data_IF_150648061812
#
_entry.id   IF_150648061812
#
_cell.length_a   1.000
_cell.length_b   1.000
_cell.length_c   1.000
_cell.angle_alpha   90.00
_cell.angle_beta   90.00
_cell.angle_gamma   90.00
#
_symmetry.space_group_name_H-M   'P 1'
#
loop_
_entity.id
_entity.type
_entity.pdbx_description
1 polymer ?
#
# COMPACT_ATOMS: atom_id res chain seq x y z
N UNK A 1 20.28 -1.32 -30.48
CA UNK A 1 19.03 -0.86 -29.99
C UNK A 1 19.55 0.43 -29.20
N UNK A 2 18.56 0.99 -29.13
CA UNK A 2 18.64 2.00 -28.48
C UNK A 2 19.02 2.04 -26.57
N UNK A 3 20.06 2.30 -25.86
CA UNK A 3 20.13 2.25 -24.64
C UNK A 3 18.74 2.42 -23.92
N UNK A 4 17.89 2.02 -23.14
CA UNK A 4 17.28 1.99 -21.92
C UNK A 4 17.51 3.05 -21.42
N UNK A 5 16.63 3.92 -20.63
CA UNK A 5 16.76 4.99 -19.60
C UNK A 5 16.29 4.35 -18.02
N UNK A 6 17.84 4.13 -17.75
CA UNK A 6 18.02 4.25 -16.04
C UNK A 6 17.09 4.67 -15.50
N UNK A 7 16.49 3.94 -14.26
CA UNK A 7 15.35 4.44 -13.95
C UNK A 7 16.39 3.77 -12.19
N UNK A 8 16.29 4.62 -11.10
CA UNK A 8 16.50 4.57 -9.78
C UNK A 8 15.65 4.56 -8.80
N UNK A 9 15.12 3.66 -8.42
CA UNK A 9 13.95 3.63 -6.95
C UNK A 9 15.26 3.69 -5.73
N UNK A 10 14.55 4.65 -4.79
CA UNK A 10 15.19 4.40 -4.07
C UNK A 10 14.08 4.27 -2.44
N UNK A 11 13.69 3.27 -2.21
CA UNK A 11 12.72 2.61 -1.48
C UNK A 11 13.17 1.89 0.80
N UNK A 12 12.93 2.98 1.25
CA UNK A 12 12.91 3.08 2.44
C UNK A 12 12.22 1.38 3.68
N UNK A 13 11.12 1.16 3.07
CA UNK A 13 10.18 0.64 3.35
C UNK A 13 9.63 -0.98 2.62
N UNK A 14 10.83 -1.42 2.56
CA UNK A 14 10.89 -1.94 1.65
C UNK A 14 9.59 -4.04 2.39
N UNK A 15 8.61 -3.49 2.91
CA UNK A 15 7.54 -4.40 3.31
C UNK A 15 6.23 -4.22 2.87
N UNK A 16 5.15 -4.82 3.64
CA UNK A 16 3.94 -4.65 3.31
C UNK A 16 3.37 -4.44 2.03
N UNK A 17 2.44 -3.51 2.46
CA UNK A 17 1.87 -2.81 0.57
C UNK A 17 2.95 -2.17 -0.14
N UNK A 18 4.01 -1.32 -0.05
CA UNK A 18 4.65 -0.94 -0.09
C UNK A 18 5.70 -1.94 -1.16
N UNK A 19 6.34 -3.24 -0.54
CA UNK A 19 7.05 -4.20 -1.13
C UNK A 19 6.14 -4.70 -2.40
N UNK A 20 4.92 -4.91 -2.17
CA UNK A 20 3.98 -5.16 -3.29
C UNK A 20 3.93 -4.44 -4.35
N UNK A 21 3.70 -3.05 -4.13
CA UNK A 21 3.96 -1.97 -5.13
C UNK A 21 5.21 -1.54 -6.14
N UNK A 22 6.28 -1.80 -5.14
CA UNK A 22 7.55 -1.87 -6.01
C UNK A 22 7.98 -2.96 -6.52
N UNK A 23 7.31 -4.04 -6.23
CA UNK A 23 7.47 -5.23 -7.24
C UNK A 23 6.51 -5.40 -8.46
N UNK A 24 5.24 -4.68 -8.21
CA UNK A 24 4.56 -4.76 -9.44
C UNK A 24 4.94 -3.50 -10.18
N UNK A 25 5.08 -2.55 -9.98
CA UNK A 25 5.32 -1.68 -11.01
C UNK A 25 6.78 -1.74 -11.38
N UNK A 26 7.50 -2.13 -10.57
CA UNK A 26 9.11 -1.97 -11.86
C UNK A 26 9.04 -3.59 -12.27
N UNK A 27 8.46 -4.65 -11.80
CA UNK A 27 8.11 -5.93 -13.19
C UNK A 27 7.71 -4.95 -14.51
N UNK A 28 6.47 -4.75 -14.35
CA UNK A 28 5.87 -3.81 -15.30
C UNK A 28 6.74 -2.93 -16.15
N UNK A 29 7.49 -1.74 -15.81
CA UNK A 29 8.47 -0.83 -16.60
C UNK A 29 9.85 -2.13 -16.67
N UNK A 30 10.13 -2.88 -16.59
CA UNK A 30 11.37 -3.47 -17.05
C UNK A 30 11.31 -3.82 -17.92
N UNK A 31 10.66 -3.77 -18.82
CA UNK A 31 10.19 -3.99 -20.64
C UNK A 31 10.70 -3.03 -21.25
N UNK A 32 10.86 -1.71 -20.47
CA UNK A 32 10.93 -0.32 -21.03
C UNK A 32 12.34 0.34 -20.70
N UNK A 33 12.55 0.12 -19.59
CA UNK A 33 13.43 0.92 -18.75
C UNK A 33 14.22 -0.30 -17.94
N UNK A 34 15.81 0.11 -17.59
CA UNK A 34 16.75 -0.51 -17.06
C UNK A 34 16.67 -0.15 -15.40
N UNK A 35 15.66 -0.86 -14.91
CA UNK A 35 15.42 -0.79 -13.53
C UNK A 35 16.84 -1.30 -12.51
N UNK A 36 16.78 -0.37 -11.57
CA UNK A 36 17.71 -0.26 -9.99
C UNK A 36 16.77 0.18 -8.98
N UNK A 37 16.75 -1.00 -7.76
CA UNK A 37 16.16 -0.51 -6.71
C UNK A 37 16.86 -0.65 -5.43
N UNK A 38 17.48 0.73 -5.08
CA UNK A 38 18.36 1.02 -3.58
C UNK A 38 17.14 0.52 -2.38
N UNK A 39 16.93 -0.10 -1.55
CA UNK A 39 15.83 -0.75 -0.71
C UNK A 39 17.12 -1.07 0.22
N UNK A 40 15.82 -1.15 1.59
CA UNK A 40 16.16 -1.71 2.92
C UNK A 40 15.24 -2.74 3.27
N UNK A 41 15.85 -3.50 3.65
CA UNK A 41 15.26 -4.99 4.24
C UNK A 41 14.89 -4.84 5.81
N UNK A 42 13.53 -4.80 5.68
CA UNK A 42 12.26 -4.84 7.00
C UNK A 42 12.64 -6.54 7.35
N UNK A 43 11.85 -6.12 8.93
CA UNK A 43 11.60 -7.69 9.58
C UNK A 43 10.08 -7.64 8.65
N UNK A 44 9.38 -7.28 7.76
CA UNK A 44 8.36 -7.66 7.34
C UNK A 44 8.72 -8.16 5.67
N UNK A 45 9.73 -7.61 5.34
CA UNK A 45 10.61 -7.67 3.80
C UNK A 45 10.07 -9.58 3.90
N UNK A 46 9.75 -10.23 3.04
CA UNK A 46 9.53 -11.57 2.80
C UNK A 46 10.96 -12.29 2.86
N UNK A 47 11.43 -13.63 3.25
CA UNK A 47 12.91 -14.02 3.44
C UNK A 47 13.10 -14.34 1.86
N UNK A 48 12.42 -14.74 0.82
CA UNK A 48 12.43 -14.82 0.01
C UNK A 48 12.21 -13.43 -1.54
N UNK A 49 12.26 -12.24 -1.08
CA UNK A 49 11.77 -11.20 -1.60
C UNK A 49 12.55 -11.02 -3.16
N UNK A 50 13.91 -11.49 -3.04
CA UNK A 50 14.00 -11.49 -4.41
C UNK A 50 13.81 -11.86 -5.64
N UNK A 51 12.87 -13.08 -5.16
CA UNK A 51 12.14 -14.03 -6.36
C UNK A 51 11.34 -13.24 -6.72
N UNK A 52 10.41 -12.56 -6.27
CA UNK A 52 9.05 -11.64 -6.60
C UNK A 52 9.87 -10.33 -7.74
N UNK A 53 10.76 -10.33 -8.03
CA UNK A 53 11.46 -9.54 -8.87
C UNK A 53 11.74 -9.82 -10.09
N UNK A 54 11.82 -9.64 -11.38
CA UNK A 54 12.07 -10.05 -12.93
C UNK A 54 13.87 -9.78 -12.52
N UNK A 55 14.57 -10.87 -13.00
CA UNK A 55 15.80 -10.88 -13.52
C UNK A 55 16.63 -10.00 -13.57
N UNK A 56 16.01 -9.09 -14.44
CA UNK A 56 16.48 -7.96 -15.61
C UNK A 56 16.91 -6.75 -14.17
N UNK A 57 16.15 -6.91 -13.25
CA UNK A 57 16.19 -5.69 -11.91
C UNK A 57 17.24 -5.84 -11.40
N UNK A 58 17.69 -4.47 -10.82
CA UNK A 58 19.24 -4.58 -10.47
C UNK A 58 18.91 -4.16 -8.88
N UNK A 59 18.76 -5.25 -7.92
CA UNK A 59 18.96 -4.54 -6.64
C UNK A 59 20.17 -4.45 -5.78
N UNK A 60 19.77 -3.32 -5.18
CA UNK A 60 21.20 -2.99 -4.18
C UNK A 60 20.79 -2.61 -2.83
N UNK A 61 21.02 -3.09 -1.77
CA UNK A 61 20.92 -2.74 -0.34
C UNK A 61 21.70 -1.71 0.21
N UNK A 62 20.63 -0.52 0.73
CA UNK A 62 21.32 0.33 1.26
C UNK A 62 21.14 0.03 2.75
N UNK A 63 22.67 0.23 3.66
CA UNK A 63 22.33 -0.96 4.67
C UNK A 63 22.14 0.48 5.75
N UNK A 64 22.53 1.75 5.48
CA UNK A 64 22.11 2.44 6.41
C UNK A 64 20.53 2.60 6.88
N UNK A 65 19.61 2.19 6.12
CA UNK A 65 18.29 3.03 6.07
C UNK A 65 17.77 2.02 7.25
N UNK A 66 16.92 2.88 8.24
CA UNK A 66 16.37 2.30 9.20
C UNK A 66 14.71 3.42 9.21
N UNK A 67 13.43 2.97 10.13
CA UNK A 67 12.09 2.71 10.40
C UNK A 67 12.27 4.10 11.31
N UNK A 68 13.38 4.27 12.30
CA UNK A 68 13.69 5.19 13.49
C UNK A 68 14.56 6.91 12.89
N UNK A 69 14.11 7.32 13.00
CA UNK A 69 15.20 8.95 12.91
C UNK A 69 16.27 8.70 13.76
N UNK A 70 17.47 8.58 13.28
CA UNK A 70 18.55 8.25 13.80
C UNK A 70 19.87 9.16 12.93
N UNK A 71 19.67 10.49 12.87
CA UNK A 71 20.55 11.58 12.50
C UNK A 71 22.48 10.55 12.02
N UNK A 72 22.47 9.74 12.98
CA UNK A 72 23.90 9.20 12.36
C UNK A 72 24.07 7.73 11.27
N UNK A 73 22.96 7.58 11.64
CA UNK A 73 22.70 6.62 10.34
C UNK A 73 21.64 7.38 9.03
N UNK A 74 21.26 8.44 9.44
CA UNK A 74 20.70 9.03 8.05
C UNK A 74 21.44 9.66 7.10
N UNK A 75 22.63 10.18 7.90
CA UNK A 75 23.73 11.45 7.28
C UNK A 75 24.54 9.75 6.59
N UNK A 76 24.80 8.54 7.16
CA UNK A 76 25.61 7.80 6.11
C UNK A 76 24.53 7.18 5.01
N UNK A 77 23.08 7.33 5.47
CA UNK A 77 22.46 6.47 4.74
C UNK A 77 22.55 7.78 3.18
N UNK A 78 22.37 8.97 3.53
CA UNK A 78 22.42 10.53 2.18
C UNK A 78 23.66 10.14 1.40
N UNK A 79 24.92 9.58 2.19
CA UNK A 79 26.39 9.37 1.45
C UNK A 79 26.19 8.24 0.71
N UNK A 80 25.42 6.68 1.26
CA UNK A 80 25.53 5.83 0.34
C UNK A 80 24.17 6.10 -0.53
N UNK A 81 23.56 6.24 -0.70
CA UNK A 81 22.13 6.94 -1.73
C UNK A 81 23.26 7.99 -2.84
N UNK A 82 24.08 8.67 -2.48
CA UNK A 82 24.75 9.49 -3.38
C UNK A 82 25.70 8.64 -4.34
N UNK A 83 26.22 8.07 -3.39
CA UNK A 83 27.43 6.96 -3.88
C UNK A 83 26.71 5.79 -4.79
N UNK A 84 25.39 5.53 -4.40
CA UNK A 84 24.67 4.59 -5.56
C UNK A 84 24.53 4.96 -6.82
N UNK A 85 23.32 6.27 -6.52
CA UNK A 85 23.28 7.26 -7.92
C UNK A 85 24.36 7.70 -8.86
N UNK A 86 25.42 7.67 -8.66
CA UNK A 86 26.96 7.93 -8.97
C UNK A 86 27.19 7.06 -9.56
N UNK A 87 27.18 5.54 -9.10
CA UNK A 87 27.48 4.35 -9.84
C UNK A 87 26.72 3.86 -11.19
N UNK A 88 25.37 3.94 -10.96
CA UNK A 88 24.08 3.68 -11.99
C UNK A 88 24.28 4.49 -12.81
N UNK A 89 24.46 6.22 -12.40
CA UNK A 89 24.03 7.54 -13.57
C UNK A 89 22.55 7.27 -14.13
N UNK A 90 21.56 7.44 -13.13
CA UNK A 90 20.29 6.98 -13.46
C UNK A 90 19.99 8.55 -14.25
N UNK A 91 18.99 8.48 -15.26
CA UNK A 91 18.21 9.19 -15.87
C UNK A 91 16.88 9.91 -14.98
N UNK A 92 16.45 8.91 -14.07
CA UNK A 92 15.74 9.29 -13.40
C UNK A 92 15.14 8.76 -11.99
N UNK A 93 15.16 9.16 -10.68
CA UNK A 93 15.46 9.38 -9.31
C UNK A 93 13.84 9.36 -9.15
N UNK A 94 13.56 8.03 -8.36
CA UNK A 94 12.07 7.82 -7.41
C UNK A 94 12.55 7.44 -6.01
N UNK A 95 11.64 8.41 -5.67
CA UNK A 95 12.12 7.84 -3.91
C UNK A 95 10.23 7.42 -3.32
N UNK A 96 10.66 6.75 -2.84
CA UNK A 96 8.84 5.94 -2.36
C UNK A 96 9.26 5.66 -0.36
N UNK A 97 8.23 6.33 0.11
CA UNK A 97 8.03 6.61 1.11
C UNK A 97 8.62 7.86 1.46
N UNK A 98 8.45 8.35 3.29
CA UNK A 98 8.20 9.86 3.84
C UNK A 98 10.24 9.76 3.99
N UNK A 99 10.62 8.49 4.64
CA UNK A 99 11.82 9.11 4.58
C UNK A 99 13.28 9.08 3.66
N UNK A 100 12.88 7.76 2.33
CA UNK A 100 13.78 7.62 1.41
C UNK A 100 13.47 9.23 0.62
N UNK A 101 12.27 9.98 0.99
CA UNK A 101 11.52 11.80 0.22
C UNK A 101 12.26 12.36 0.99
N UNK A 102 12.61 12.48 2.25
CA UNK A 102 13.10 13.66 3.25
C UNK A 102 14.85 13.34 2.42
N UNK A 103 15.73 11.88 2.61
CA UNK A 103 17.00 12.21 2.60
C UNK A 103 16.76 12.48 1.14
N UNK A 104 16.38 11.30 0.30
CA UNK A 104 16.73 12.08 -0.99
C UNK A 104 16.69 13.38 -1.62
N UNK A 105 15.27 13.73 -1.57
CA UNK A 105 15.32 15.42 -1.77
C UNK A 105 16.32 16.55 -1.31
N UNK A 106 17.23 15.82 -0.32
CA UNK A 106 18.08 16.68 0.45
C UNK A 106 19.46 16.58 -0.08
N UNK A 107 19.55 14.62 -0.56
CA UNK A 107 20.96 14.27 -1.59
C UNK A 107 21.27 14.45 -3.07
N UNK A 108 19.79 15.05 -3.26
CA UNK A 108 20.03 15.42 -5.20
C UNK A 108 19.88 16.83 -5.06
N UNK A 109 19.97 17.57 -6.42
CA UNK A 109 20.16 18.78 -6.34
C UNK A 109 19.03 19.37 -7.82
N UNK A 110 18.65 17.83 -8.01
CA UNK A 110 17.55 18.11 -9.00
C UNK A 110 17.65 18.46 -9.94
N UNK A 111 19.05 18.11 -10.85
CA UNK A 111 19.35 17.79 -12.18
C UNK A 111 18.93 16.79 -12.96
N UNK A 112 18.62 16.15 -12.22
CA UNK A 112 18.43 14.90 -12.75
C UNK A 112 17.04 14.63 -12.07
N UNK A 113 15.49 14.45 -13.16
CA UNK A 113 13.89 14.34 -12.87
C UNK A 113 13.95 13.41 -11.70
N UNK A 114 13.42 14.17 -10.72
CA UNK A 114 13.35 13.26 -9.46
C UNK A 114 11.35 12.96 -9.32
N UNK A 115 11.43 12.29 -8.77
CA UNK A 115 10.12 11.70 -8.22
C UNK A 115 10.11 11.36 -6.61
N UNK A 116 8.76 11.33 -6.14
CA UNK A 116 8.50 11.64 -5.00
C UNK A 116 7.15 10.89 -4.69
N UNK A 117 6.86 9.25 -3.90
CA UNK A 117 5.90 9.12 -3.87
C UNK A 117 5.59 8.41 -2.36
N UNK A 118 4.56 9.29 -1.19
CA UNK A 118 4.89 9.14 0.22
C UNK A 118 4.15 8.26 0.38
N UNK A 119 3.17 7.23 -0.15
CA UNK A 119 2.66 5.72 0.58
C UNK A 119 1.87 6.15 1.45
N UNK A 120 1.24 7.26 2.20
CA UNK A 120 0.45 7.39 2.69
C UNK A 120 1.41 8.39 3.57
N UNK A 121 1.42 9.81 4.01
CA UNK A 121 1.82 10.80 4.66
C UNK A 121 2.00 10.45 5.96
N UNK A 122 3.22 10.38 6.90
CA UNK A 122 3.77 10.34 8.10
C UNK A 122 3.08 11.33 8.72
N UNK A 123 2.36 12.75 8.68
CA UNK A 123 1.62 13.69 9.12
C UNK A 123 0.26 13.42 9.65
N UNK A 124 -0.15 12.34 8.51
CA UNK A 124 -1.60 11.64 8.57
C UNK A 124 -1.43 10.53 9.57
N UNK A 125 -0.69 10.11 10.46
CA UNK A 125 -0.59 9.11 11.07
C UNK A 125 -0.80 9.68 12.41
N UNK A 126 -2.58 8.73 12.90
CA UNK A 126 -2.98 9.18 14.13
C UNK A 126 -2.06 9.30 15.91
N UNK A 127 -1.50 8.16 15.44
CA UNK A 127 -0.86 7.35 16.32
C UNK A 127 0.72 8.42 17.04
N UNK A 128 0.76 9.58 15.96
CA UNK A 128 1.48 11.00 16.69
C UNK A 128 0.91 11.76 17.42
N UNK A 129 1.96 12.28 18.31
CA UNK A 129 1.14 13.08 18.83
C UNK A 129 0.62 14.79 17.88
N UNK A 130 0.20 15.98 18.18
CA UNK A 130 -0.05 16.98 17.93
C UNK A 130 1.42 17.40 17.15
N UNK A 131 2.35 17.55 17.46
CA UNK A 131 3.64 18.12 17.85
C UNK A 131 4.43 17.55 16.57
N UNK A 132 4.56 16.17 16.90
CA UNK A 132 5.42 15.52 15.81
C UNK A 132 4.64 15.84 14.63
N UNK A 133 3.51 15.67 14.39
CA UNK A 133 2.42 15.66 13.35
C UNK A 133 2.98 16.79 12.08
N UNK A 134 3.08 18.32 13.32
CA UNK A 134 3.45 19.06 12.73
C UNK A 134 4.54 18.92 12.24
N UNK A 135 5.73 18.72 12.94
CA UNK A 135 7.29 18.32 12.28
C UNK A 135 7.20 17.47 10.65
N UNK A 136 6.64 16.22 11.16
CA UNK A 136 6.30 15.61 9.78
C UNK A 136 6.07 16.43 8.33
N UNK A 137 4.69 17.46 8.60
CA UNK A 137 4.35 18.51 7.98
C UNK A 137 4.90 19.48 7.40
N UNK A 138 5.89 20.19 8.12
CA UNK A 138 6.98 20.76 8.08
C UNK A 138 8.64 20.40 7.33
N UNK A 139 8.75 19.24 7.37
CA UNK A 139 9.78 18.47 7.04
C UNK A 139 9.24 18.29 5.75
N UNK A 140 7.92 17.39 5.14
CA UNK A 140 7.43 17.67 3.88
C UNK A 140 7.25 18.97 3.05
N UNK A 141 6.89 20.05 3.75
CA UNK A 141 6.69 21.40 3.12
C UNK A 141 8.24 22.16 2.86
N UNK A 142 9.19 21.80 3.58
CA UNK A 142 10.44 22.14 3.36
C UNK A 142 11.17 21.55 2.25
N UNK A 143 11.17 20.10 2.32
CA UNK A 143 11.96 19.22 0.73
C UNK A 143 10.65 19.46 -0.50
N UNK A 144 9.66 19.99 -0.41
CA UNK A 144 8.97 20.51 -1.42
C UNK A 144 8.88 21.38 -2.11
N UNK A 145 9.86 22.15 -1.36
CA UNK A 145 10.68 23.42 -2.11
C UNK A 145 11.36 22.92 -2.91
N UNK A 146 12.25 21.44 -3.07
CA UNK A 146 13.40 20.93 -4.04
C UNK A 146 12.45 20.94 -5.48
N UNK A 147 13.12 20.84 -6.57
CA UNK A 147 13.17 20.57 -7.84
C UNK A 147 12.47 18.47 -7.78
N UNK A 148 11.09 18.38 -7.26
CA UNK A 148 10.71 17.17 -7.12
C UNK A 148 9.23 16.71 -7.76
N UNK A 149 9.07 16.32 -8.26
CA UNK A 149 7.81 15.89 -8.22
C UNK A 149 6.97 14.96 -7.16
N UNK A 150 5.87 15.47 -6.63
CA UNK A 150 5.35 14.74 -5.59
C UNK A 150 3.99 13.62 -6.22
N UNK A 151 4.17 12.47 -6.28
CA UNK A 151 2.96 11.76 -6.90
C UNK A 151 1.78 10.74 -6.12
N UNK A 152 1.16 11.15 -5.19
CA UNK A 152 0.35 10.58 -4.84
C UNK A 152 -0.21 9.35 -5.35
N UNK A 153 -0.87 8.19 -4.34
CA UNK A 153 -0.99 7.02 -4.41
C UNK A 153 -2.91 7.04 -4.76
N UNK A 154 -3.46 8.09 -4.36
CA UNK A 154 -5.09 8.24 -4.36
C UNK A 154 -5.25 9.76 -4.32
N UNK A 155 -6.74 9.88 -4.96
CA UNK A 155 -7.23 11.12 -5.21
C UNK A 155 -6.53 12.29 -4.04
N UNK A 156 -7.39 11.31 -2.88
CA UNK A 156 -7.52 12.10 -1.54
C UNK A 156 -6.17 12.58 -0.89
N UNK A 157 -4.72 11.70 -0.91
CA UNK A 157 -3.58 11.92 -0.71
C UNK A 157 -3.19 13.17 -1.87
N UNK A 158 -3.50 13.21 -2.96
CA UNK A 158 -2.86 14.22 -4.13
C UNK A 158 -3.77 15.15 -3.58
N UNK A 159 -5.05 15.85 -2.68
CA UNK A 159 -5.57 16.67 -2.37
C UNK A 159 -4.69 17.41 -1.17
N UNK A 160 -4.05 16.37 -0.17
CA UNK A 160 -3.39 16.59 0.97
C UNK A 160 -2.38 17.27 0.45
N UNK A 161 -1.28 16.79 -0.94
CA UNK A 161 0.09 16.98 -1.66
C UNK A 161 -0.30 18.32 -1.86
N UNK A 162 -1.51 19.07 -2.50
CA UNK A 162 -2.07 19.76 -3.23
C UNK A 162 -1.87 21.24 -1.66
N UNK A 163 -1.79 20.87 -0.91
CA UNK A 163 -2.05 22.12 -0.14
C UNK A 163 -0.18 22.07 0.59
N UNK A 164 0.69 21.52 0.02
CA UNK A 164 2.43 21.12 0.53
C UNK A 164 2.76 21.61 -0.77
N UNK A 165 2.76 21.42 -2.21
CA UNK A 165 3.40 21.72 -3.22
C UNK A 165 2.36 21.60 -4.39
N UNK A 166 2.48 22.54 -5.60
CA UNK A 166 1.53 22.43 -6.99
C UNK A 166 2.42 21.51 -7.72
N UNK A 167 3.91 21.38 -7.19
CA UNK A 167 4.22 20.81 -8.51
C UNK A 167 4.18 18.89 -7.61
N UNK A 168 2.84 18.45 -8.57
CA UNK A 168 2.02 17.48 -7.80
C UNK A 168 1.31 16.49 -9.14
N UNK A 169 1.31 15.51 -8.97
CA UNK A 169 0.85 14.20 -9.74
C UNK A 169 -0.01 13.09 -8.78
N UNK A 170 -0.75 12.55 -9.45
CA UNK A 170 -1.29 11.22 -8.60
C UNK A 170 -1.52 10.36 -9.88
N UNK A 171 -0.86 8.82 -9.20
CA UNK A 171 -1.42 7.98 -10.17
C UNK A 171 -1.92 6.68 -8.65
N UNK A 172 -2.85 5.97 -9.22
CA UNK A 172 -3.62 5.06 -8.62
C UNK A 172 -2.63 4.01 -8.16
N UNK A 173 -2.84 3.61 -7.10
CA UNK A 173 -2.36 2.29 -7.34
C UNK A 173 -2.88 0.91 -7.85
N UNK A 174 -2.11 0.40 -8.40
CA UNK A 174 -2.70 -1.01 -9.16
C UNK A 174 -2.72 -2.54 -8.90
N UNK A 175 -3.07 -3.34 -8.93
CA UNK A 175 -2.68 -4.74 -8.76
C UNK A 175 -2.08 -5.32 -9.63
N UNK A 176 -1.56 -6.70 -10.06
CA UNK A 176 -1.28 -7.58 -10.71
C UNK A 176 -2.13 -8.43 -11.00
N UNK A 177 -3.28 -8.56 -11.64
CA UNK A 177 -4.40 -9.34 -11.78
C UNK A 177 -4.09 -10.43 -12.32
N UNK A 178 -2.81 -10.62 -13.01
CA UNK A 178 -2.45 -11.78 -13.65
C UNK A 178 -2.11 -12.93 -12.70
N UNK A 179 -1.42 -12.32 -11.67
CA UNK A 179 -0.31 -13.24 -10.47
C UNK A 179 -1.41 -13.59 -9.87
N UNK A 180 -2.88 -12.72 -9.09
CA UNK A 180 -3.81 -12.47 -8.11
C UNK A 180 -4.83 -13.49 -8.90
N UNK A 181 -4.97 -13.90 -9.93
CA UNK A 181 -5.89 -14.84 -10.97
C UNK A 181 -4.85 -16.17 -10.69
N UNK A 182 -4.00 -16.69 -11.26
CA UNK A 182 -3.01 -17.60 -10.93
C UNK A 182 -3.53 -18.15 -9.69
N UNK A 183 -2.88 -17.07 -8.56
CA UNK A 183 -3.20 -17.98 -6.61
C UNK A 183 -4.72 -18.58 -6.92
N UNK A 184 -5.61 -17.80 -7.32
CA UNK A 184 -7.17 -17.67 -7.44
C UNK A 184 -7.27 -18.99 -8.05
N UNK A 185 -7.13 -19.42 -8.76
CA UNK A 185 -7.55 -20.81 -9.97
C UNK A 185 -6.51 -22.13 -9.29
N UNK A 186 -6.14 -21.67 -8.39
CA UNK A 186 -5.07 -22.98 -7.47
C UNK A 186 -5.53 -23.04 -6.16
N UNK A 187 -6.49 -22.37 -6.04
CA UNK A 187 -7.26 -22.10 -4.41
C UNK A 187 -8.42 -23.27 -4.88
N UNK A 188 -8.19 -24.14 -3.67
CA UNK A 188 -9.46 -24.78 -3.80
C UNK A 188 -10.86 -23.79 -2.79
N UNK A 189 -11.81 -23.50 -3.66
CA UNK A 189 -13.01 -22.92 -2.77
C UNK A 189 -13.80 -24.31 -1.88
N UNK A 190 -13.64 -23.90 -0.61
CA UNK A 190 -14.34 -24.67 0.41
C UNK A 190 -15.67 -24.22 1.44
N UNK A 191 -16.91 -25.19 1.53
CA UNK A 191 -17.62 -25.12 2.01
C UNK A 191 -17.16 -24.40 3.65
N UNK A 192 -17.77 -22.78 3.82
CA UNK A 192 -17.73 -22.34 5.18
C UNK A 192 -18.50 -21.21 5.49
N UNK A 193 -18.81 -21.57 6.97
CA UNK A 193 -19.58 -20.35 7.38
C UNK A 193 -19.57 -18.78 7.20
N UNK A 194 -20.06 -18.15 7.03
CA UNK A 194 -19.83 -16.66 6.90
C UNK A 194 -19.42 -16.13 7.29
N UNK A 195 -18.13 -15.90 6.41
CA UNK A 195 -16.81 -15.29 7.49
C UNK A 195 -16.39 -13.54 6.47
N UNK A 196 -16.33 -12.76 7.75
CA UNK A 196 -15.87 -11.83 7.88
C UNK A 196 -14.22 -11.33 7.79
N UNK A 197 -13.40 -10.81 7.08
CA UNK A 197 -11.69 -11.12 6.43
C UNK A 197 -10.97 -9.72 6.64
N UNK A 198 -9.88 -9.85 7.58
CA UNK A 198 -9.11 -8.51 7.15
C UNK A 198 -7.61 -9.08 6.97
N UNK A 199 -6.72 -8.26 6.34
CA UNK A 199 -5.10 -8.82 6.04
C UNK A 199 -4.50 -7.54 6.24
N UNK A 200 -3.61 -8.00 6.75
CA UNK A 200 -2.64 -7.27 7.25
C UNK A 200 -1.94 -7.23 8.79
N UNK A 201 -1.04 -6.21 9.02
CA UNK A 201 -0.33 -6.60 10.42
C UNK A 201 -1.43 -6.03 11.45
N UNK A 202 -1.67 -6.57 12.48
CA UNK A 202 -2.24 -6.27 13.90
C UNK A 202 -1.46 -4.81 14.47
N UNK A 203 -2.07 -4.23 14.11
CA UNK A 203 -0.99 -2.77 13.98
C UNK A 203 -2.13 -1.31 14.68
N UNK A 204 -1.49 -0.33 15.51
CA UNK A 204 -2.55 0.79 15.36
C UNK A 204 -3.09 1.55 14.39
N UNK A 205 -2.54 1.58 12.91
CA UNK A 205 -3.34 2.01 11.63
C UNK A 205 -4.27 0.98 11.70
N UNK A 206 -3.83 -0.67 11.18
CA UNK A 206 -5.44 -0.98 10.90
C UNK A 206 -6.24 -1.40 12.25
N UNK A 207 -6.52 -0.84 13.38
CA UNK A 207 -7.71 -0.68 14.50
C UNK A 207 -8.13 -2.14 14.88
N UNK A 208 -7.31 -3.12 15.34
CA UNK A 208 -7.78 -4.36 15.69
C UNK A 208 -8.74 -3.86 16.92
N UNK A 209 -8.63 -2.48 17.76
CA UNK A 209 -10.08 -2.66 18.49
C UNK A 209 -11.14 -2.39 17.96
N UNK A 210 -11.35 -1.70 16.81
CA UNK A 210 -12.82 -1.51 16.39
C UNK A 210 -13.24 -2.95 15.33
N UNK A 211 -12.17 -3.83 15.35
CA UNK A 211 -12.24 -4.28 14.38
C UNK A 211 -12.79 -6.08 15.41
N UNK A 212 -12.46 -5.86 16.56
CA UNK A 212 -12.69 -6.69 17.89
C UNK A 212 -14.02 -6.05 18.05
N UNK A 213 -14.43 -4.85 18.45
CA UNK A 213 -15.78 -4.34 18.69
C UNK A 213 -17.24 -4.77 17.79
N UNK A 214 -16.59 -4.71 16.72
CA UNK A 214 -17.65 -5.28 15.52
C UNK A 214 -17.37 -6.29 15.71
N UNK A 215 -17.11 -7.23 15.89
CA UNK A 215 -17.27 -8.92 15.90
C UNK A 215 -17.42 -9.48 17.15
N UNK A 216 -17.69 -8.55 17.96
CA UNK A 216 -18.58 -8.60 19.70
C UNK A 216 -19.83 -8.44 19.21
N UNK A 217 -20.43 -7.25 18.13
CA UNK A 217 -21.45 -7.04 17.64
C UNK A 217 -22.43 -8.03 17.12
N UNK A 218 -21.12 -8.81 16.31
CA UNK A 218 -21.94 -9.73 15.79
C UNK A 218 -21.54 -11.87 15.96
N UNK A 219 -22.10 -11.90 17.01
CA UNK A 219 -21.28 -12.84 17.68
C UNK A 219 -21.74 -14.88 16.60
N UNK A 220 -22.62 -14.25 15.64
CA UNK A 220 -23.21 -15.74 14.94
C UNK A 220 -22.19 -15.08 13.32
N UNK A 221 -21.43 -14.42 13.40
CA UNK A 221 -19.96 -14.25 12.69
C UNK A 221 -19.02 -14.61 12.64
N UNK A 222 -18.14 -15.60 11.94
CA UNK A 222 -17.27 -15.92 11.84
C UNK A 222 -15.80 -14.56 11.35
N UNK A 223 -15.14 -14.13 12.22
CA UNK A 223 -14.01 -12.95 11.76
C UNK A 223 -12.91 -13.76 11.30
N UNK A 224 -12.07 -13.45 10.47
CA UNK A 224 -10.66 -13.66 10.15
C UNK A 224 -9.41 -12.87 9.90
N UNK A 225 -8.61 -12.66 11.12
CA UNK A 225 -7.58 -11.72 10.72
C UNK A 225 -6.52 -12.70 10.17
N UNK A 226 -6.08 -12.38 9.09
CA UNK A 226 -4.87 -12.81 8.32
C UNK A 226 -4.01 -11.82 8.49
N UNK A 227 -3.24 -11.86 9.68
CA UNK A 227 -2.02 -11.68 9.75
C UNK A 227 -1.60 -11.65 11.44
N UNK A 228 -0.49 -11.25 11.58
CA UNK A 228 -0.13 -11.05 13.11
C UNK A 228 0.39 -9.56 13.40
N UNK A 229 0.92 -8.91 14.70
CA UNK A 229 1.46 -7.83 14.77
C UNK A 229 1.33 -7.83 16.27
N UNK A 230 2.01 -6.47 16.75
CA UNK A 230 2.02 -6.26 18.15
C UNK A 230 0.90 -5.91 18.96
N UNK A 231 -0.44 -5.49 18.28
CA UNK A 231 -1.42 -5.57 18.94
C UNK A 231 -2.76 -6.77 18.94
N UNK A 232 -1.93 -7.95 19.09
CA UNK A 232 -2.65 -8.76 18.71
C UNK A 232 -3.79 -9.18 19.48
N UNK A 233 -3.10 -8.90 20.97
CA UNK A 233 -4.35 -8.68 22.38
C UNK A 233 -5.13 -8.03 22.40
N UNK A 234 -5.59 -7.24 21.37
CA UNK A 234 -7.09 -7.08 21.33
C UNK A 234 -7.97 -7.22 20.19
N UNK A 235 -7.31 -8.27 19.70
CA UNK A 235 -8.64 -9.80 18.97
C UNK A 235 -9.13 -10.93 20.11
N UNK A 236 -9.82 -10.06 21.05
CA UNK A 236 -10.68 -11.37 22.04
C UNK A 236 -11.76 -11.87 22.06
N UNK A 237 -12.11 -11.32 20.90
CA UNK A 237 -13.78 -11.70 21.00
C UNK A 237 -13.42 -13.44 20.25
N UNK A 238 -14.32 -14.07 20.92
CA UNK A 238 -14.52 -15.66 20.90
C UNK A 238 -14.43 -16.29 19.40
N UNK A 239 -15.47 -15.13 18.12
CA UNK A 239 -15.39 -15.58 17.32
C UNK A 239 -14.41 -14.61 16.01
N UNK A 240 -13.36 -14.32 16.54
CA UNK A 240 -12.40 -14.21 16.00
C UNK A 240 -11.08 -15.21 15.79
N UNK A 241 -10.92 -15.71 14.28
CA UNK A 241 -9.50 -16.42 14.47
C UNK A 241 -8.31 -15.72 13.67
N UNK A 242 -6.70 -15.67 14.29
CA UNK A 242 -5.85 -15.12 14.02
C UNK A 242 -5.00 -15.98 13.32
N UNK A 243 -4.80 -15.98 11.84
CA UNK A 243 -3.85 -17.37 11.19
C UNK A 243 -2.25 -16.71 11.58
N UNK A 244 -1.75 -15.68 12.08
CA UNK A 244 -0.55 -15.33 11.88
C UNK A 244 0.09 -15.12 11.08
N UNK A 245 1.43 -15.03 10.71
CA UNK A 245 2.03 -14.35 9.98
C UNK A 245 1.97 -15.51 8.65
N UNK A 246 1.54 -15.08 7.39
CA UNK A 246 1.40 -15.57 6.34
C UNK A 246 1.99 -15.23 4.99
N UNK A 247 2.41 -16.06 4.08
CA UNK A 247 2.51 -16.09 2.92
C UNK A 247 1.78 -15.64 1.97
N UNK A 248 2.03 -14.75 0.78
CA UNK A 248 0.98 -14.07 0.27
C UNK A 248 0.07 -15.19 -0.53
N UNK A 249 0.28 -16.37 -0.90
CA UNK A 249 -0.24 -17.74 -1.70
C UNK A 249 -1.43 -17.91 -0.54
N UNK A 250 -0.51 -17.99 1.08
CA UNK A 250 -1.50 -18.41 1.99
C UNK A 250 -2.77 -17.48 1.98
N UNK A 251 -2.34 -16.21 1.97
CA UNK A 251 -3.01 -14.93 2.58
C UNK A 251 -4.55 -15.05 1.98
N UNK A 252 -4.34 -15.34 0.20
CA UNK A 252 -5.02 -14.89 -0.70
C UNK A 252 -6.11 -16.40 -0.64
N UNK A 253 -5.13 -17.30 -0.04
CA UNK A 253 -6.39 -18.47 0.00
C UNK A 253 -7.68 -18.15 1.13
N UNK A 254 -6.87 -18.30 2.25
CA UNK A 254 -7.85 -17.44 3.10
C UNK A 254 -8.86 -16.14 2.54
N UNK A 255 -8.59 -15.60 2.00
CA UNK A 255 -9.29 -14.47 1.50
C UNK A 255 -10.59 -15.07 0.38
N UNK A 256 -9.87 -16.03 -0.12
CA UNK A 256 -10.64 -16.32 -1.77
C UNK A 256 -12.15 -17.35 -0.69
N UNK A 257 -11.52 -17.70 0.61
CA UNK A 257 -12.72 -18.44 1.62
C UNK A 257 -13.17 -17.82 2.72
N UNK A 258 -13.85 -16.71 1.93
CA UNK A 258 -14.16 -15.93 2.99
C UNK A 258 -15.22 -14.71 1.87
N UNK A 259 -16.34 -14.51 2.60
CA UNK A 259 -17.44 -13.17 1.96
C UNK A 259 -17.25 -11.46 2.06
N UNK A 260 -16.89 -11.27 3.32
CA UNK A 260 -16.54 -9.92 3.48
C UNK A 260 -14.96 -9.27 3.69
N UNK A 261 -15.03 -8.63 2.89
CA UNK A 261 -13.18 -7.54 3.49
C UNK A 261 -13.70 -6.09 4.18
N UNK A 262 -13.08 -6.48 5.51
CA UNK A 262 -13.79 -5.42 6.78
C UNK A 262 -12.09 -4.68 7.25
N UNK A 263 -12.40 -3.56 6.35
CA UNK A 263 -10.85 -2.38 6.61
C UNK A 263 -11.21 -1.72 7.26
N UNK A 264 -11.28 -1.57 9.22
CA UNK A 264 -11.29 -0.10 9.67
C UNK A 264 -10.08 0.24 10.08
N UNK A 265 -9.55 0.91 8.99
CA UNK A 265 -8.23 1.45 9.43
C UNK A 265 -8.27 2.63 9.79
N UNK A 266 -7.39 3.53 10.52
CA UNK A 266 -7.45 5.02 11.46
C UNK A 266 -6.61 5.82 9.71
N UNK A 267 -6.12 5.40 9.30
CA UNK A 267 -5.68 5.67 8.21
C UNK A 267 -5.19 4.98 6.81
N UNK A 268 -4.87 5.51 6.00
CA UNK A 268 -4.84 4.79 4.43
C UNK A 268 -3.71 5.62 3.59
N UNK A 269 -3.19 4.79 2.46
CA UNK A 269 -3.07 5.85 1.55
C UNK A 269 -3.60 5.31 0.31
N UNK A 270 -3.62 4.65 -0.59
CA UNK A 270 -4.55 3.61 -0.89
C UNK A 270 -4.13 1.96 -1.09
N UNK A 271 -5.18 1.25 -0.25
CA UNK A 271 -4.16 -0.14 0.21
C UNK A 271 -4.57 -1.32 -0.76
N UNK A 272 -3.71 -1.39 -1.33
CA UNK A 272 -3.65 -3.04 -2.17
C UNK A 272 -4.37 -4.30 -1.30
N UNK A 273 -4.50 -4.52 -0.20
CA UNK A 273 -5.43 -5.90 -0.04
C UNK A 273 -6.76 -5.26 -0.13
N UNK A 274 -7.18 -3.68 -0.08
CA UNK A 274 -8.70 -3.56 -0.40
C UNK A 274 -8.81 -4.03 -2.02
N UNK A 275 -7.97 -3.82 -2.80
CA UNK A 275 -7.77 -3.57 -4.40
C UNK A 275 -7.91 -5.10 -4.75
N UNK A 276 -7.26 -6.12 -3.91
CA UNK A 276 -7.24 -7.48 -4.54
C UNK A 276 -8.44 -7.93 -3.62
N UNK A 277 -9.09 -7.37 -2.51
CA UNK A 277 -10.45 -8.51 -2.14
C UNK A 277 -11.66 -7.66 -2.83
N UNK A 278 -11.53 -6.44 -3.58
CA UNK A 278 -12.51 -6.08 -4.92
C UNK A 278 -12.58 -6.97 -6.18
N UNK A 279 -11.13 -7.18 -6.25
CA UNK A 279 -10.58 -7.94 -8.01
C UNK A 279 -11.48 -9.59 -6.82
N UNK A 280 -11.46 -10.26 -6.01
CA UNK A 280 -11.79 -11.29 -5.67
C UNK A 280 -13.36 -11.32 -5.53
N UNK A 281 -14.16 -9.81 -5.86
CA UNK A 281 -15.28 -9.90 -5.62
C UNK A 281 -16.18 -10.33 -4.37
N UNK A 282 -14.83 -9.76 -3.18
CA UNK A 282 -15.44 -9.52 -1.74
C UNK A 282 -16.02 -8.15 -1.57
N UNK A 283 -17.26 -8.56 -0.81
CA UNK A 283 -18.12 -7.34 -0.36
C UNK A 283 -16.96 -6.37 0.71
N UNK A 284 -16.93 -5.06 0.00
CA UNK A 284 -15.82 -4.67 0.78
C UNK A 284 -16.76 -3.79 1.70
N UNK A 285 -16.00 -3.11 3.03
CA UNK A 285 -16.60 -2.57 4.26
C UNK A 285 -15.18 -1.93 5.01
N UNK A 286 -15.51 -0.54 4.90
CA UNK A 286 -13.81 0.35 4.93
C UNK A 286 -14.73 1.50 5.94
N UNK A 287 -13.44 1.75 6.62
CA UNK A 287 -13.67 2.63 7.26
C UNK A 287 -13.60 4.21 6.51
N UNK A 288 -14.20 5.15 6.79
CA UNK A 288 -14.31 6.26 6.15
C UNK A 288 -12.72 7.42 6.42
N UNK A 289 -12.09 6.41 5.39
CA UNK A 289 -10.70 7.74 5.53
C UNK A 289 -10.03 7.69 4.08
N UNK A 290 -8.79 8.18 3.90
CA UNK A 290 -8.36 8.78 2.15
C UNK A 290 -7.83 7.15 2.09
N UNK A 291 -7.76 6.96 0.75
CA UNK A 291 -7.85 5.50 -0.04
C UNK A 291 -8.82 4.88 0.33
N UNK A 292 -9.61 4.70 1.39
CA UNK A 292 -10.54 3.68 1.26
C UNK A 292 -11.89 4.40 0.44
N UNK A 293 -12.11 5.73 0.87
CA UNK A 293 -13.02 6.08 0.61
C UNK A 293 -13.03 7.03 -0.72
N UNK A 294 -11.63 7.46 -1.56
CA UNK A 294 -11.18 7.40 -2.83
C UNK A 294 -11.79 6.49 -3.52
N UNK A 295 -12.05 5.14 -3.34
CA UNK A 295 -12.14 3.82 -3.87
C UNK A 295 -13.70 3.40 -4.25
N UNK A 296 -13.87 3.15 -2.77
CA UNK A 296 -15.34 2.72 -2.11
C UNK A 296 -16.63 3.87 -2.38
N UNK A 297 -17.31 3.20 -2.83
CA UNK A 297 -18.39 4.29 -3.42
C UNK A 297 -19.61 3.90 -2.61
N UNK A 298 -20.16 3.91 -1.31
CA UNK A 298 -21.50 2.91 -0.47
C UNK A 298 -22.33 2.87 -1.36
N UNK A 299 -22.97 1.20 -1.44
CA UNK A 299 -24.12 1.18 -2.25
C UNK A 299 -23.61 0.65 -3.85
N UNK A 300 -22.84 1.52 -4.13
CA UNK A 300 -22.42 1.02 -6.09
C UNK A 300 -21.15 0.01 -6.04
N UNK A 301 -19.96 0.11 -4.95
CA UNK A 301 -19.16 -1.09 -5.30
C UNK A 301 -18.64 -1.13 -3.79
N UNK A 302 -19.18 -0.72 -2.36
CA UNK A 302 -18.68 -1.63 -1.23
C UNK A 302 -19.40 -0.93 -0.44
N UNK A 303 -19.03 -0.53 1.02
CA UNK A 303 -19.43 0.99 2.14
C UNK A 303 -18.37 1.36 3.07
N UNK A 304 -18.27 2.38 3.00
CA UNK A 304 -17.88 3.31 3.96
C UNK A 304 -18.46 3.93 4.99
N UNK A 305 -18.18 3.30 6.18
CA UNK A 305 -18.45 3.15 7.44
C UNK A 305 -17.80 4.35 8.49
N UNK A 306 -18.62 4.71 9.13
CA UNK A 306 -17.75 5.88 10.16
C UNK A 306 -18.86 5.50 11.57
N UNK A 307 -19.10 4.64 11.47
CA UNK A 307 -19.78 4.19 12.94
C UNK A 307 -19.86 2.38 13.15
N UNK A 308 -19.83 1.99 14.67
CA UNK A 308 -20.16 0.66 14.56
C UNK A 308 -21.19 -0.35 13.79
N UNK A 309 -22.62 0.96 13.95
CA UNK A 309 -23.60 0.29 13.57
C UNK A 309 -23.91 0.54 12.11
N UNK A 310 -22.87 1.50 11.33
CA UNK A 310 -22.83 1.40 9.82
C UNK A 310 -21.85 -0.26 9.43
N UNK A 311 -21.36 -0.57 9.93
CA UNK A 311 -20.30 -1.55 9.67
C UNK A 311 -20.96 -2.96 10.15
N UNK A 312 -21.97 -3.14 10.97
CA UNK A 312 -23.01 -4.18 11.39
C UNK A 312 -23.75 -4.09 10.56
N UNK A 313 -24.69 -3.18 9.93
CA UNK A 313 -25.63 -3.13 8.77
C UNK A 313 -25.39 -3.49 8.03
N UNK A 314 -24.00 -2.94 6.86
CA UNK A 314 -23.17 -3.35 5.76
C UNK A 314 -22.51 -5.25 6.21
N UNK A 315 -22.69 -5.38 7.62
CA UNK A 315 -22.13 -6.42 7.44
C UNK A 315 -23.49 -7.77 7.09
N UNK A 316 -24.51 -7.43 7.82
CA UNK A 316 -25.44 -7.71 8.15
C UNK A 316 -26.19 -8.12 6.59
N UNK A 317 -26.40 -6.68 6.14
CA UNK A 317 -27.02 -6.69 4.72
C UNK A 317 -26.04 -7.79 3.46
N UNK A 318 -24.66 -7.87 3.77
CA UNK A 318 -24.02 -9.01 2.82
C UNK A 318 -24.49 -10.13 3.46
N UNK A 319 -24.62 -10.61 4.48
CA UNK A 319 -25.46 -11.72 4.79
C UNK A 319 -26.65 -12.38 4.25
N UNK A 320 -27.39 -11.48 4.33
CA UNK A 320 -28.45 -11.71 4.32
C UNK A 320 -29.22 -11.07 3.04
N UNK A 321 -28.66 -10.54 2.32
CA UNK A 321 -28.95 -9.95 0.56
C UNK A 321 -27.90 -10.47 -0.45
N UNK A 322 -28.33 -10.28 -1.82
CA UNK A 322 -27.32 -10.15 -2.64
C UNK A 322 -26.68 -9.61 -3.22
N UNK A 323 -25.13 -9.33 -2.95
CA UNK A 323 -24.28 -8.29 -3.29
C UNK A 323 -23.97 -8.61 -4.79
N UNK A 324 -24.30 -9.64 -5.24
CA UNK A 324 -23.87 -9.78 -6.86
C UNK A 324 -23.13 -8.22 -8.07
N UNK A 325 -24.32 -7.49 -7.47
CA UNK A 325 -24.53 -5.77 -8.33
C UNK A 325 -23.33 -5.25 -7.51
N UNK A 326 -22.92 -5.33 -6.54
CA UNK A 326 -21.68 -4.25 -5.78
C UNK A 326 -20.51 -4.82 -5.85
N UNK A 327 -20.10 -6.20 -5.82
CA UNK A 327 -18.84 -6.89 -6.33
C UNK A 327 -18.69 -7.11 -7.48
N UNK A 328 -19.93 -7.10 -8.53
CA UNK A 328 -19.38 -7.01 -10.18
C UNK A 328 -19.02 -5.50 -10.43
N UNK A 329 -19.45 -4.34 -9.84
CA UNK A 329 -19.24 -3.37 -9.75
C UNK A 329 -17.40 -2.83 -9.01
N UNK A 330 -17.31 -3.55 -7.89
CA UNK A 330 -16.08 -3.56 -7.49
C UNK A 330 -15.07 -4.08 -8.77
N UNK A 331 -15.44 -5.16 -9.17
CA UNK A 331 -14.54 -5.68 -10.26
C UNK A 331 -14.36 -4.88 -11.34
N UNK A 332 -15.14 -4.48 -12.19
CA UNK A 332 -14.76 -3.63 -12.47
C UNK A 332 -14.29 -2.25 -12.77
N UNK A 333 -14.32 -1.50 -11.57
CA UNK A 333 -12.88 -0.62 -11.23
C UNK A 333 -11.75 -1.21 -11.06
N UNK A 334 -11.54 -2.11 -10.84
CA UNK A 334 -10.16 -3.21 -10.32
C UNK A 334 -9.49 -2.92 -12.02
N UNK A 335 -11.00 -3.64 -12.93
CA UNK A 335 -9.98 -4.12 -14.32
C UNK A 335 -10.10 -3.18 -14.95
N UNK A 336 -10.45 -1.66 -15.05
CA UNK A 336 -10.57 -0.82 -15.51
C UNK A 336 -9.77 0.19 -15.34
N UNK A 337 -9.56 0.57 -13.87
CA UNK A 337 -8.63 1.75 -13.53
C UNK A 337 -7.46 1.08 -12.41
N UNK A 338 -7.89 0.08 -11.71
CA UNK A 338 -6.40 -0.05 -10.62
C UNK A 338 -5.72 -1.43 -10.53
N UNK A 339 -5.19 -0.85 -11.78
CA UNK A 339 -4.55 -2.57 -12.60
C UNK A 339 -2.92 -2.42 -12.50
N UNK A 340 -2.28 -3.02 -12.50
CA UNK A 340 -0.44 -2.57 -12.66
C UNK A 340 -0.16 -2.32 -13.96
N UNK A 341 -0.55 -2.15 -15.26
CA UNK A 341 -0.78 -2.39 -16.35
C UNK A 341 -1.27 0.02 -16.62
N UNK A 342 -2.10 -0.07 -15.96
CA UNK A 342 -2.81 1.33 -15.82
C UNK A 342 -1.75 2.43 -15.42
N UNK A 343 -1.47 1.56 -13.72
CA UNK A 343 -0.19 2.30 -13.21
C UNK A 343 1.02 2.56 -14.30
N UNK A 344 1.26 1.39 -14.86
CA UNK A 344 3.02 2.01 -15.38
C UNK A 344 2.78 2.25 -16.47
N UNK A 345 1.79 2.29 -17.43
CA UNK A 345 1.59 3.38 -18.67
C UNK A 345 1.49 5.01 -17.88
N UNK A 346 0.91 4.89 -16.90
CA UNK A 346 0.57 6.65 -16.07
C UNK A 346 2.12 7.09 -15.74
N UNK A 347 2.61 6.01 -15.28
CA UNK A 347 4.22 6.08 -14.81
C UNK A 347 5.52 6.63 -15.54
N UNK A 348 4.93 5.75 -16.62
CA UNK A 348 5.88 6.10 -18.39
C UNK A 348 5.13 7.44 -18.85
N UNK A 349 4.43 7.64 -18.86
CA UNK A 349 3.89 9.12 -19.42
C UNK A 349 4.82 10.01 -18.64
N UNK A 350 4.75 10.02 -17.04
CA UNK A 350 5.02 11.19 -15.97
C UNK A 350 6.77 10.90 -16.22
N UNK A 351 7.69 9.60 -16.45
CA UNK A 351 9.04 9.70 -16.73
C UNK A 351 9.40 10.14 -18.10
N UNK A 352 8.32 10.12 -18.98
CA UNK A 352 9.06 10.86 -20.73
C UNK A 352 9.03 12.43 -20.17
N UNK A 353 8.13 13.03 -19.64
CA UNK A 353 8.13 14.40 -19.13
C UNK A 353 9.32 14.90 -18.87
#
# INVERSE_FOLDING_TARGET
>A
MAEKKKILYIVEAMGGGVFTYIVDLANELVNKYDMYIAYAVRKQTPKNYKDYFDKRIHLIEVKNFGRAINPTKDIAAFFEVKKIAAGVKPDVIHLHSSKAGAIGRVAFDGKIPMFYTPHGYSFLMENCNPTKRRVFKLIESVCAKRNCTTISCSVGEHQETLKITKNAAYVNNGINMAELQEIIDKTEEVEHPFTVYTLGRICYQKNPTLFNEIAEALPDVKFVWIGDGELREQLASKNIEITGWADRNTAIRYAVNADVFLLPSRWEGLPISLLESMYMKKVCVVSNVIGNRDVIHTGENGFVCSSIDEYVHAIRNAKNNSTNVITESAYHDITCLYNTKKMAEQYEKIYEE
#
